data_IF_611853603671
#
_entry.id   IF_611853603671
#
_cell.length_a   1.000
_cell.length_b   1.000
_cell.length_c   1.000
_cell.angle_alpha   90.00
_cell.angle_beta   90.00
_cell.angle_gamma   90.00
#
_symmetry.space_group_name_H-M   'P 1'
#
loop_
_entity.id
_entity.type
_entity.pdbx_description
1 polymer ?
#
# COMPACT_ATOMS: atom_id res chain seq x y z
N UNK A 1 -59.09 -8.18 -12.81
CA UNK A 1 -59.29 -7.77 -13.74
C UNK A 1 -60.85 -6.97 -14.81
N UNK A 2 -61.75 -7.02 -13.55
CA UNK A 2 -63.02 -6.71 -14.12
C UNK A 2 -63.10 -5.28 -14.65
N UNK A 3 -62.77 -4.38 -13.45
CA UNK A 3 -61.99 -2.84 -13.61
C UNK A 3 -61.14 -2.70 -14.60
N UNK A 4 -60.53 -3.09 -15.14
CA UNK A 4 -59.60 -3.07 -16.36
C UNK A 4 -60.73 -2.88 -17.47
N UNK A 5 -60.89 -4.23 -17.63
CA UNK A 5 -61.80 -4.74 -19.01
C UNK A 5 -63.01 -3.63 -19.33
N UNK A 6 -63.58 -3.08 -17.89
CA UNK A 6 -64.89 -1.89 -18.38
C UNK A 6 -64.22 -0.72 -18.72
N UNK A 7 -62.95 -0.63 -18.12
CA UNK A 7 -62.31 1.10 -18.58
C UNK A 7 -61.80 0.74 -20.37
N UNK A 8 -61.69 -0.46 -20.42
CA UNK A 8 -61.27 -0.40 -21.53
C UNK A 8 -61.98 -0.77 -22.82
N UNK A 9 -63.10 -1.12 -21.97
CA UNK A 9 -64.79 -0.98 -23.00
C UNK A 9 -65.02 0.62 -23.34
N UNK A 10 -65.11 0.92 -21.92
CA UNK A 10 -65.95 2.48 -22.11
C UNK A 10 -64.67 3.34 -23.00
N UNK A 11 -63.23 3.15 -23.26
CA UNK A 11 -61.98 3.91 -23.81
C UNK A 11 -62.89 3.40 -25.28
N UNK A 12 -63.35 2.48 -25.81
CA UNK A 12 -63.11 1.99 -27.30
C UNK A 12 -64.27 2.86 -27.72
N UNK A 13 -65.03 3.45 -27.60
CA UNK A 13 -65.95 4.27 -28.32
C UNK A 13 -65.12 5.59 -29.07
N UNK A 14 -64.41 6.26 -27.96
CA UNK A 14 -63.32 7.32 -28.60
C UNK A 14 -62.42 7.01 -29.03
N UNK A 15 -61.71 5.46 -29.10
CA UNK A 15 -60.77 5.41 -30.07
C UNK A 15 -60.82 4.86 -31.32
N UNK A 16 -61.73 4.69 -31.51
CA UNK A 16 -62.80 3.68 -32.69
C UNK A 16 -63.36 5.00 -33.68
N UNK A 17 -63.50 6.37 -33.00
CA UNK A 17 -63.42 7.61 -33.59
C UNK A 17 -62.20 8.33 -34.39
N UNK A 18 -61.36 7.85 -33.60
CA UNK A 18 -59.53 8.59 -34.02
C UNK A 18 -59.31 7.77 -35.09
N UNK A 19 -59.56 6.13 -35.04
CA UNK A 19 -58.85 5.37 -35.80
C UNK A 19 -59.22 5.24 -37.08
N UNK A 20 -58.94 5.27 -38.19
CA UNK A 20 -59.26 5.60 -40.14
C UNK A 20 -59.10 4.17 -40.17
N UNK A 21 -58.23 3.04 -40.21
CA UNK A 21 -58.12 2.41 -40.90
C UNK A 21 -59.01 1.14 -40.18
N UNK A 22 -59.70 0.66 -41.35
CA UNK A 22 -60.58 -0.43 -41.03
C UNK A 22 -60.35 -1.83 -40.56
N UNK A 23 -58.88 -2.17 -40.39
CA UNK A 23 -58.24 -3.51 -40.15
C UNK A 23 -57.96 -3.30 -38.20
N UNK A 24 -57.60 -2.18 -38.69
CA UNK A 24 -56.94 -1.29 -37.22
C UNK A 24 -58.49 -1.10 -36.02
N UNK A 25 -59.05 -0.65 -36.58
CA UNK A 25 -60.82 -1.10 -35.87
C UNK A 25 -61.55 -1.92 -35.51
N UNK A 26 -61.17 -3.40 -36.51
CA UNK A 26 -61.78 -4.39 -36.18
C UNK A 26 -60.49 -5.37 -35.19
N UNK A 27 -59.49 -4.87 -34.82
CA UNK A 27 -58.97 -5.43 -34.05
C UNK A 27 -58.99 -4.77 -32.64
N UNK A 28 -59.51 -3.49 -32.72
CA UNK A 28 -59.25 -2.27 -31.60
C UNK A 28 -60.81 -3.52 -31.05
N UNK A 29 -61.79 -3.42 -31.66
CA UNK A 29 -63.18 -3.57 -31.57
C UNK A 29 -63.15 -5.28 -30.32
N UNK A 30 -62.28 -5.94 -31.26
CA UNK A 30 -62.47 -7.30 -30.70
C UNK A 30 -61.54 -7.10 -29.21
N UNK A 31 -60.69 -6.36 -29.02
CA UNK A 31 -59.28 -6.65 -27.90
C UNK A 31 -60.22 -6.38 -26.53
N UNK A 32 -60.93 -5.64 -26.57
CA UNK A 32 -61.92 -5.76 -24.98
C UNK A 32 -62.28 -7.08 -24.17
N UNK A 33 -62.78 -7.88 -25.44
CA UNK A 33 -63.19 -9.43 -25.12
C UNK A 33 -61.93 -10.17 -25.24
N UNK A 34 -61.52 -10.30 -26.09
CA UNK A 34 -59.74 -10.82 -25.85
C UNK A 34 -59.43 -10.83 -24.59
N UNK A 35 -59.47 -9.37 -24.46
CA UNK A 35 -58.40 -8.90 -22.95
C UNK A 35 -59.39 -9.91 -21.66
N UNK A 36 -60.91 -9.75 -21.85
CA UNK A 36 -61.80 -10.70 -20.75
C UNK A 36 -61.57 -12.09 -20.36
N UNK A 37 -61.39 -12.74 -21.93
CA UNK A 37 -61.04 -14.30 -21.93
C UNK A 37 -59.49 -14.65 -21.38
N UNK A 38 -58.62 -13.79 -20.95
CA UNK A 38 -57.49 -13.64 -20.28
C UNK A 38 -57.49 -13.51 -18.86
N UNK A 39 -58.73 -13.29 -18.33
CA UNK A 39 -59.07 -13.62 -16.76
C UNK A 39 -59.19 -14.93 -15.91
N UNK A 40 -59.83 -15.76 -16.91
CA UNK A 40 -59.89 -16.97 -15.80
C UNK A 40 -58.53 -17.82 -15.69
N UNK A 41 -58.07 -17.72 -17.34
CA UNK A 41 -56.81 -18.44 -17.06
C UNK A 41 -55.57 -17.94 -16.58
N UNK A 42 -55.68 -17.10 -16.58
CA UNK A 42 -54.32 -15.84 -15.02
C UNK A 42 -54.61 -16.04 -13.86
N UNK A 43 -56.07 -15.67 -14.05
CA UNK A 43 -56.14 -15.97 -12.19
C UNK A 43 -55.67 -17.67 -11.65
N UNK A 44 -56.52 -18.65 -12.44
CA UNK A 44 -56.05 -19.94 -12.32
C UNK A 44 -54.34 -20.16 -12.54
N UNK A 45 -53.66 -19.45 -13.30
CA UNK A 45 -52.20 -19.98 -12.55
C UNK A 45 -51.16 -19.05 -11.57
N UNK A 46 -52.13 -17.91 -11.35
CA UNK A 46 -51.43 -16.89 -10.40
C UNK A 46 -51.90 -17.76 -9.18
N UNK A 47 -53.00 -18.26 -8.68
CA UNK A 47 -53.76 -19.37 -8.02
C UNK A 47 -52.70 -20.54 -7.60
N UNK A 48 -51.95 -20.73 -8.58
CA UNK A 48 -50.80 -22.30 -8.69
C UNK A 48 -49.68 -21.49 -8.15
N UNK A 49 -49.16 -20.18 -8.70
CA UNK A 49 -47.91 -19.81 -8.43
C UNK A 49 -48.03 -19.41 -6.70
N UNK A 50 -48.71 -19.08 -6.29
CA UNK A 50 -48.86 -18.52 -4.84
C UNK A 50 -49.62 -19.50 -3.90
N UNK A 51 -49.40 -20.66 -4.17
CA UNK A 51 -50.08 -21.65 -3.57
C UNK A 51 -49.00 -21.79 -2.17
N UNK A 52 -49.27 -21.34 -1.12
CA UNK A 52 -48.85 -21.69 0.07
C UNK A 52 -47.92 -23.12 0.14
N UNK A 53 -47.12 -23.05 0.10
CA UNK A 53 -45.64 -24.30 0.60
C UNK A 53 -45.68 -24.43 1.80
N UNK A 54 -46.32 -25.52 2.38
CA UNK A 54 -45.98 -26.01 3.98
C UNK A 54 -44.36 -25.62 4.11
N UNK A 55 -43.48 -25.83 2.82
CA UNK A 55 -41.60 -25.74 3.24
C UNK A 55 -41.38 -24.68 2.94
N UNK A 56 -41.72 -23.90 2.01
CA UNK A 56 -41.55 -22.10 2.43
C UNK A 56 -41.09 -21.74 4.05
N UNK A 57 -39.70 -21.47 3.99
CA UNK A 57 -38.89 -21.53 4.81
C UNK A 57 -39.07 -19.68 5.09
N UNK A 58 -39.61 -18.87 3.95
CA UNK A 58 -38.67 -17.57 3.79
C UNK A 58 -40.17 -16.89 4.71
N UNK A 59 -39.78 -16.19 5.88
CA UNK A 59 -40.81 -15.32 6.31
C UNK A 59 -41.59 -13.96 5.77
N UNK A 60 -41.41 -14.43 4.71
CA UNK A 60 -42.20 -13.36 3.11
C UNK A 60 -42.99 -14.10 3.00
N UNK A 61 -44.06 -13.99 4.02
CA UNK A 61 -45.91 -14.02 3.50
C UNK A 61 -45.78 -13.69 1.97
N UNK A 62 -46.21 -14.54 0.83
CA UNK A 62 -45.82 -14.62 -0.80
C UNK A 62 -47.27 -13.42 -1.20
N UNK A 63 -46.85 -12.11 -0.80
CA UNK A 63 -47.97 -11.33 -1.06
C UNK A 63 -48.00 -10.92 -2.21
N UNK A 64 -48.91 -11.20 -3.24
CA UNK A 64 -48.84 -10.90 -4.61
C UNK A 64 -49.15 -9.12 -4.37
N UNK A 65 -48.45 -8.62 -4.93
CA UNK A 65 -48.83 -6.99 -4.64
C UNK A 65 -49.61 -6.31 -5.86
N UNK A 66 -49.43 -7.04 -6.96
CA UNK A 66 -50.38 -6.78 -8.09
C UNK A 66 -50.18 -7.53 -9.15
N UNK A 67 -50.85 -7.60 -10.38
CA UNK A 67 -50.45 -7.71 -11.65
C UNK A 67 -50.79 -6.92 -12.52
N UNK A 68 -49.42 -6.72 -13.03
CA UNK A 68 -49.27 -5.64 -14.59
C UNK A 68 -49.03 -6.07 -15.63
N UNK A 69 -49.92 -5.32 -16.17
CA UNK A 69 -49.55 -6.05 -18.07
C UNK A 69 -48.75 -4.73 -18.69
N UNK A 70 -47.75 -5.63 -19.11
CA UNK A 70 -46.44 -4.79 -20.14
C UNK A 70 -46.42 -5.87 -21.15
N UNK A 71 -45.95 -4.97 -22.22
CA UNK A 71 -45.53 -5.26 -23.48
C UNK A 71 -43.68 -4.80 -23.83
N UNK A 72 -43.60 -6.02 -23.89
CA UNK A 72 -41.96 -5.37 -23.87
C UNK A 72 -41.31 -5.77 -25.95
N UNK A 73 -41.80 -6.80 -26.47
CA UNK A 73 -42.02 -6.92 -27.97
C UNK A 73 -42.74 -7.24 -28.83
N UNK A 74 -43.14 -6.54 -29.92
CA UNK A 74 -44.80 -6.59 -30.80
C UNK A 74 -44.74 -7.84 -31.65
N UNK A 75 -44.30 -8.92 -31.13
CA UNK A 75 -44.50 -10.15 -31.84
C UNK A 75 -45.54 -10.02 -33.23
N UNK A 76 -45.10 -10.32 -34.11
CA UNK A 76 -46.28 -10.18 -35.40
C UNK A 76 -47.38 -11.93 -35.13
N UNK A 77 -47.12 -12.14 -34.24
CA UNK A 77 -48.35 -13.02 -33.97
C UNK A 77 -49.85 -13.03 -33.65
N UNK A 78 -50.65 -12.95 -34.45
CA UNK A 78 -52.02 -13.15 -34.02
C UNK A 78 -52.16 -13.88 -33.01
N UNK A 79 -51.89 -13.21 -31.46
CA UNK A 79 -52.43 -14.41 -30.93
C UNK A 79 -53.75 -14.20 -30.05
N UNK A 80 -54.69 -15.15 -30.53
CA UNK A 80 -55.96 -14.95 -29.98
C UNK A 80 -56.10 -15.81 -28.64
N UNK A 81 -56.50 -14.88 -27.67
CA UNK A 81 -56.82 -15.04 -26.43
C UNK A 81 -58.09 -15.68 -26.42
N UNK A 82 -59.57 -15.46 -27.04
CA UNK A 82 -60.99 -15.96 -27.29
C UNK A 82 -60.52 -17.00 -27.68
N UNK A 83 -59.85 -18.30 -27.66
CA UNK A 83 -60.19 -18.97 -28.04
C UNK A 83 -61.15 -19.91 -28.38
N UNK A 84 -62.11 -19.53 -27.51
CA UNK A 84 -63.57 -20.45 -27.50
C UNK A 84 -64.62 -19.16 -28.24
N UNK A 85 -64.50 -18.30 -28.86
CA UNK A 85 -65.12 -17.89 -29.79
C UNK A 85 -65.87 -18.38 -30.80
N UNK A 86 -67.25 -18.47 -31.22
CA UNK A 86 -68.18 -18.94 -32.15
C UNK A 86 -67.30 -18.18 -33.77
N UNK A 87 -66.31 -17.03 -34.09
CA UNK A 87 -65.87 -17.20 -35.12
C UNK A 87 -64.77 -17.35 -34.61
N UNK A 88 -63.63 -17.56 -33.92
CA UNK A 88 -62.07 -18.90 -33.71
C UNK A 88 -62.79 -19.99 -33.72
N UNK A 89 -64.08 -20.79 -33.69
CA UNK A 89 -64.48 -22.31 -33.69
C UNK A 89 -64.92 -22.56 -35.16
N UNK A 90 -65.77 -21.36 -35.83
CA UNK A 90 -65.92 -21.37 -37.33
C UNK A 90 -64.70 -21.46 -38.31
N UNK A 91 -63.97 -20.34 -37.58
CA UNK A 91 -62.27 -20.26 -38.56
C UNK A 91 -61.73 -21.70 -38.39
N UNK A 92 -61.51 -22.38 -37.22
CA UNK A 92 -60.59 -23.72 -37.54
C UNK A 92 -61.57 -24.84 -37.79
N UNK A 93 -63.13 -24.89 -37.92
CA UNK A 93 -63.58 -25.79 -38.64
C UNK A 93 -63.60 -26.00 -39.93
N UNK A 94 -63.69 -24.22 -40.24
CA UNK A 94 -63.29 -24.28 -41.89
C UNK A 94 -61.53 -24.94 -42.13
N UNK A 95 -60.39 -24.49 -40.76
CA UNK A 95 -59.11 -24.58 -41.69
C UNK A 95 -58.92 -26.32 -41.19
N UNK A 96 -59.84 -27.01 -40.61
CA UNK A 96 -59.79 -28.47 -40.65
C UNK A 96 -60.61 -29.46 -41.58
N UNK A 97 -61.41 -28.36 -42.30
CA UNK A 97 -62.36 -29.29 -43.32
C UNK A 97 -61.35 -29.34 -44.84
N UNK A 98 -60.38 -27.87 -44.85
CA UNK A 98 -59.55 -27.71 -45.85
C UNK A 98 -58.47 -28.28 -45.74
N UNK A 99 -57.92 -29.00 -44.64
CA UNK A 99 -57.11 -29.95 -44.82
C UNK A 99 -55.91 -29.47 -44.28
N UNK A 100 -55.43 -27.87 -43.56
CA UNK A 100 -54.87 -27.11 -43.47
C UNK A 100 -54.46 -27.74 -42.10
N UNK A 101 -53.57 -28.82 -42.09
CA UNK A 101 -52.82 -28.91 -40.81
C UNK A 101 -52.22 -27.26 -40.21
N UNK A 102 -52.46 -26.91 -38.85
CA UNK A 102 -51.98 -26.05 -38.28
C UNK A 102 -50.12 -25.91 -38.07
N UNK A 103 -49.86 -25.72 -39.48
CA UNK A 103 -48.14 -25.50 -39.39
C UNK A 103 -48.02 -24.00 -38.85
N UNK A 104 -47.63 -24.03 -37.75
CA UNK A 104 -46.83 -23.00 -37.20
C UNK A 104 -46.62 -21.78 -37.69
N UNK A 105 -46.79 -20.86 -38.62
CA UNK A 105 -45.67 -20.33 -39.23
C UNK A 105 -44.58 -20.05 -38.61
N UNK A 106 -43.42 -19.56 -39.16
CA UNK A 106 -42.14 -19.37 -38.68
C UNK A 106 -42.63 -18.30 -37.43
N UNK A 107 -41.80 -18.44 -36.23
CA UNK A 107 -42.01 -16.84 -35.97
C UNK A 107 -41.23 -15.69 -36.30
N UNK A 108 -41.99 -14.81 -37.29
CA UNK A 108 -40.85 -13.50 -37.50
C UNK A 108 -40.37 -12.85 -36.58
N UNK A 109 -39.12 -12.63 -36.71
CA UNK A 109 -38.56 -11.62 -35.41
C UNK A 109 -39.22 -10.17 -35.64
N UNK A 110 -39.77 -10.03 -34.20
CA UNK A 110 -40.75 -8.39 -33.67
C UNK A 110 -40.24 -7.43 -35.12
N UNK A 111 -40.79 -6.65 -35.63
CA UNK A 111 -40.32 -5.81 -36.60
C UNK A 111 -39.91 -3.97 -35.72
N UNK A 112 -40.13 -4.17 -34.17
CA UNK A 112 -40.25 -3.12 -33.42
C UNK A 112 -39.75 -3.67 -31.69
N UNK A 113 -38.92 -3.26 -31.07
CA UNK A 113 -38.35 -3.04 -30.03
C UNK A 113 -39.17 -1.38 -29.27
N UNK A 114 -41.07 -1.76 -29.61
CA UNK A 114 -41.42 -0.55 -28.64
C UNK A 114 -42.01 -0.72 -27.46
N UNK A 115 -41.43 -0.82 -26.82
CA UNK A 115 -41.81 -1.25 -25.19
C UNK A 115 -43.33 -0.83 -24.54
N UNK A 116 -44.21 -1.08 -24.34
CA UNK A 116 -45.42 -0.01 -23.41
C UNK A 116 -45.27 -0.43 -22.30
N UNK A 117 -46.00 -0.23 -20.78
CA UNK A 117 -45.64 0.68 -19.71
C UNK A 117 -45.25 -0.26 -18.66
N UNK A 118 -43.81 -0.70 -19.30
CA UNK A 118 -42.74 -1.00 -18.93
C UNK A 118 -41.68 0.14 -18.16
N UNK A 119 -41.91 1.19 -18.42
CA UNK A 119 -40.87 2.74 -17.82
C UNK A 119 -41.84 2.66 -16.60
N UNK A 120 -43.20 3.07 -16.51
CA UNK A 120 -44.49 2.94 -15.22
C UNK A 120 -43.74 2.61 -14.67
N UNK A 121 -43.89 0.96 -14.82
CA UNK A 121 -44.24 -0.17 -13.76
C UNK A 121 -43.01 -0.42 -13.04
N UNK A 122 -41.82 0.02 -13.97
CA UNK A 122 -40.28 0.18 -13.51
C UNK A 122 -39.73 1.39 -12.00
N UNK A 123 -40.38 2.47 -13.11
CA UNK A 123 -40.20 3.60 -12.17
C UNK A 123 -41.10 4.26 -11.29
N UNK A 124 -42.46 3.55 -11.08
CA UNK A 124 -43.41 3.99 -10.37
C UNK A 124 -43.62 3.27 -9.49
N UNK A 125 -43.49 1.90 -9.44
CA UNK A 125 -43.44 0.46 -8.65
C UNK A 125 -42.64 -0.04 -7.98
N UNK A 126 -41.60 -0.84 -9.00
CA UNK A 126 -40.25 -1.56 -9.02
C UNK A 126 -39.69 -0.64 -8.11
N UNK A 127 -39.17 0.51 -8.75
CA UNK A 127 -38.08 1.36 -8.10
C UNK A 127 -38.22 2.05 -6.61
N UNK A 128 -39.68 2.16 -6.77
CA UNK A 128 -39.86 3.08 -5.63
C UNK A 128 -39.86 2.04 -4.47
N UNK A 129 -40.06 0.92 -4.41
CA UNK A 129 -40.29 -0.07 -3.81
C UNK A 129 -39.31 -1.20 -3.35
N UNK A 130 -38.06 -0.15 -3.94
CA UNK A 130 -36.39 -1.13 -3.87
C UNK A 130 -36.33 -0.92 -2.45
N UNK A 131 -36.80 -0.87 -2.09
CA UNK A 131 -36.48 -0.59 0.40
C UNK A 131 -36.92 -1.82 0.93
N UNK A 132 -37.87 -2.57 -0.21
CA UNK A 132 -38.68 -3.08 1.07
C UNK A 132 -37.89 -4.97 0.98
N UNK A 133 -36.83 -5.21 0.20
CA UNK A 133 -36.16 -5.88 0.73
C UNK A 133 -34.85 -5.26 1.48
N UNK A 134 -35.34 -5.40 2.88
CA UNK A 134 -34.19 -5.51 3.79
C UNK A 134 -33.28 -6.39 4.11
N UNK A 135 -31.76 -6.11 3.94
CA UNK A 135 -30.80 -6.64 3.26
C UNK A 135 -30.99 -7.46 4.80
N UNK A 136 -30.36 -8.48 5.07
CA UNK A 136 -30.60 -9.65 6.02
C UNK A 136 -29.22 -8.78 7.29
N UNK A 137 -29.94 -8.63 8.34
CA UNK A 137 -29.27 -7.71 8.98
C UNK A 137 -28.27 -8.31 9.88
N UNK A 138 -27.87 -9.36 9.99
CA UNK A 138 -26.82 -10.17 9.96
C UNK A 138 -25.37 -9.72 9.49
N UNK A 139 -25.74 -10.07 7.96
CA UNK A 139 -24.39 -9.98 7.22
C UNK A 139 -24.20 -8.36 7.12
N UNK A 140 -25.04 -7.39 7.18
CA UNK A 140 -25.32 -6.27 7.06
C UNK A 140 -24.03 -5.58 8.65
N UNK A 141 -24.59 -6.13 9.54
CA UNK A 141 -23.46 -6.05 11.21
C UNK A 141 -22.27 -7.01 10.66
N UNK A 142 -22.11 -7.72 10.07
CA UNK A 142 -20.90 -8.18 9.93
C UNK A 142 -20.17 -7.27 9.23
N UNK A 143 -20.41 -7.24 8.45
CA UNK A 143 -19.42 -6.18 7.39
C UNK A 143 -19.14 -4.88 8.04
N UNK A 144 -20.12 -4.52 8.28
CA UNK A 144 -19.91 -2.84 9.36
C UNK A 144 -18.85 -3.40 10.27
N UNK A 145 -18.61 -4.54 11.13
CA UNK A 145 -17.63 -4.91 12.58
C UNK A 145 -16.50 -4.95 11.34
N UNK A 146 -16.24 -5.91 10.46
CA UNK A 146 -15.08 -6.32 9.79
C UNK A 146 -14.32 -4.92 9.34
N UNK A 147 -15.22 -3.98 8.19
CA UNK A 147 -14.84 -2.56 7.66
C UNK A 147 -14.26 -1.76 8.92
N UNK A 148 -14.85 -1.78 10.48
CA UNK A 148 -14.58 -1.02 11.05
C UNK A 148 -13.23 -1.17 12.20
N UNK A 149 -13.25 -2.98 12.09
CA UNK A 149 -12.14 -3.54 12.55
C UNK A 149 -11.01 -3.70 11.47
N UNK A 150 -10.83 -3.42 10.31
CA UNK A 150 -10.18 -3.29 9.26
C UNK A 150 -9.66 -1.18 9.56
N UNK A 151 -10.32 -0.66 9.24
CA UNK A 151 -9.87 0.57 9.88
C UNK A 151 -9.18 0.83 11.35
N UNK A 152 -9.60 0.24 12.46
CA UNK A 152 -9.01 0.51 13.65
C UNK A 152 -7.54 -0.01 13.54
N UNK A 153 -7.51 -1.15 12.64
CA UNK A 153 -6.32 -1.97 12.73
C UNK A 153 -5.43 -0.95 12.08
N UNK A 154 -5.60 -0.58 10.87
CA UNK A 154 -4.77 0.66 10.03
C UNK A 154 -4.33 1.73 11.53
N UNK A 155 -5.32 2.12 11.84
CA UNK A 155 -5.14 3.32 12.94
C UNK A 155 -3.92 2.78 13.67
N UNK A 156 -4.44 1.82 14.27
CA UNK A 156 -3.00 1.10 15.52
C UNK A 156 -1.86 1.00 14.91
N UNK A 157 -1.87 0.68 13.57
CA UNK A 157 -0.28 0.28 13.15
C UNK A 157 0.37 1.54 12.65
N UNK A 158 -0.47 2.70 12.07
CA UNK A 158 -0.52 4.19 12.05
C UNK A 158 0.69 4.48 13.83
N UNK A 159 -0.39 3.99 14.28
CA UNK A 159 0.30 4.64 15.45
C UNK A 159 1.65 4.35 16.14
N UNK A 160 1.66 2.67 16.06
CA UNK A 160 2.84 1.89 16.58
C UNK A 160 3.84 2.36 15.58
N UNK A 161 3.78 2.57 14.02
CA UNK A 161 4.91 3.15 13.35
C UNK A 161 5.00 4.23 13.55
N UNK A 162 4.18 5.41 14.09
CA UNK A 162 4.78 6.64 14.88
C UNK A 162 5.30 6.63 16.04
N UNK A 163 4.94 5.79 16.42
CA UNK A 163 5.79 5.76 18.00
C UNK A 163 6.68 5.26 18.14
N UNK A 164 7.41 4.42 17.32
CA UNK A 164 8.85 3.87 16.46
C UNK A 164 9.71 4.86 16.47
N UNK A 165 8.94 5.26 15.51
CA UNK A 165 9.72 6.45 14.60
C UNK A 165 10.53 8.07 15.70
N UNK A 166 9.22 8.12 17.08
CA UNK A 166 9.57 9.11 17.74
C UNK A 166 10.66 8.46 18.61
N UNK A 167 10.50 7.07 18.99
CA UNK A 167 11.57 6.47 20.04
C UNK A 167 12.54 6.92 19.00
N UNK A 168 13.27 6.27 17.37
CA UNK A 168 14.01 6.53 16.84
C UNK A 168 14.69 7.24 17.07
N UNK A 169 14.01 8.67 16.49
CA UNK A 169 14.44 9.92 16.40
C UNK A 169 14.81 10.65 17.79
N UNK A 170 14.50 10.14 18.98
CA UNK A 170 15.24 10.31 20.22
C UNK A 170 16.33 10.00 20.49
N UNK A 171 16.39 8.48 20.47
CA UNK A 171 17.62 7.82 20.74
C UNK A 171 19.01 8.00 19.86
N UNK A 172 18.74 7.90 18.31
CA UNK A 172 19.37 8.50 17.56
C UNK A 172 20.15 9.82 17.94
N UNK A 173 18.77 10.68 18.51
CA UNK A 173 19.14 12.38 18.45
C UNK A 173 20.15 12.53 19.80
N UNK A 174 19.79 11.55 21.16
CA UNK A 174 20.61 11.60 22.08
C UNK A 174 21.75 11.23 22.03
N UNK A 175 22.10 10.25 20.79
CA UNK A 175 23.45 9.78 20.25
C UNK A 175 24.06 11.20 19.92
N UNK A 176 23.56 10.97 18.87
CA UNK A 176 24.21 13.12 18.43
C UNK A 176 24.44 13.93 19.43
N UNK A 177 23.82 14.02 20.16
CA UNK A 177 23.99 15.44 21.19
C UNK A 177 25.23 14.70 22.08
N UNK A 178 25.62 13.46 22.78
CA UNK A 178 26.66 13.07 23.25
C UNK A 178 27.87 13.20 22.58
N UNK A 179 27.42 12.52 20.97
CA UNK A 179 29.04 12.91 20.31
C UNK A 179 29.33 14.49 20.26
N UNK A 180 28.31 14.91 20.04
CA UNK A 180 28.58 16.79 19.69
C UNK A 180 29.26 17.20 21.04
N UNK A 181 28.72 16.72 22.47
CA UNK A 181 29.34 17.65 23.59
C UNK A 181 31.09 16.98 23.45
N UNK A 182 30.89 15.36 23.46
CA UNK A 182 32.76 14.62 23.35
C UNK A 182 33.39 15.49 22.44
N UNK A 183 32.85 15.67 20.96
CA UNK A 183 33.50 16.72 20.04
C UNK A 183 34.22 17.82 21.06
N UNK A 184 33.13 18.78 21.14
CA UNK A 184 33.38 19.67 21.67
C UNK A 184 35.00 19.96 22.41
N UNK A 185 34.48 19.21 23.57
CA UNK A 185 35.54 18.87 24.72
C UNK A 185 37.31 18.36 24.11
N UNK A 186 36.95 17.51 22.77
CA UNK A 186 38.21 16.86 22.29
C UNK A 186 38.72 18.26 21.33
N UNK A 187 37.65 18.83 20.81
CA UNK A 187 38.34 20.59 20.17
C UNK A 187 38.89 20.82 21.14
N UNK A 188 38.29 21.38 22.40
CA UNK A 188 39.09 21.97 23.37
C UNK A 188 40.57 21.56 23.61
N UNK A 189 40.39 20.19 24.12
CA UNK A 189 41.57 19.66 24.36
C UNK A 189 42.94 19.95 23.28
N UNK A 190 42.40 19.25 22.00
CA UNK A 190 43.44 20.07 21.07
C UNK A 190 43.52 20.87 20.52
N UNK A 191 43.48 22.12 21.03
CA UNK A 191 43.67 23.42 20.92
C UNK A 191 44.43 23.66 22.31
N UNK A 192 44.42 23.27 23.52
CA UNK A 192 45.14 23.42 24.85
C UNK A 192 45.77 22.71 24.51
N UNK A 193 46.61 21.56 23.32
CA UNK A 193 47.41 21.03 23.37
C UNK A 193 48.74 21.92 22.56
N UNK A 194 48.00 22.39 21.25
CA UNK A 194 48.65 23.55 20.31
C UNK A 194 48.76 24.62 20.87
N UNK A 195 48.86 25.34 21.78
CA UNK A 195 48.78 26.10 22.44
C UNK A 195 50.71 25.84 23.35
N UNK A 196 50.88 24.53 23.83
CA UNK A 196 51.97 23.90 24.86
C UNK A 196 51.79 22.62 24.26
N UNK A 197 52.50 22.16 22.99
CA UNK A 197 52.13 20.88 22.80
C UNK A 197 53.51 19.70 23.58
N UNK A 198 52.44 19.26 23.99
CA UNK A 198 53.81 17.97 25.23
C UNK A 198 52.95 16.52 24.43
N UNK A 199 54.19 15.82 24.58
CA UNK A 199 54.08 14.78 24.29
C UNK A 199 52.87 13.68 25.17
N UNK A 200 52.82 13.74 26.29
CA UNK A 200 52.27 12.75 27.16
C UNK A 200 50.81 12.78 27.35
N UNK A 201 49.94 14.35 27.19
CA UNK A 201 48.60 13.97 26.90
C UNK A 201 48.18 13.33 25.40
N UNK A 202 49.15 12.76 24.43
CA UNK A 202 48.40 12.53 23.01
C UNK A 202 47.94 11.02 23.08
N UNK A 203 48.64 10.54 23.81
CA UNK A 203 48.31 8.81 23.69
C UNK A 203 46.40 9.19 24.41
N UNK A 204 45.82 9.94 25.09
CA UNK A 204 44.99 9.91 26.15
C UNK A 204 44.14 10.90 24.84
N UNK A 205 44.54 11.57 24.32
CA UNK A 205 43.62 12.22 23.33
C UNK A 205 43.18 11.61 21.94
N UNK A 206 44.06 11.02 21.52
CA UNK A 206 44.02 9.48 20.75
C UNK A 206 42.86 8.42 20.58
N UNK A 207 43.06 8.18 22.24
CA UNK A 207 42.11 7.11 22.83
C UNK A 207 40.52 7.99 22.96
N UNK A 208 40.55 9.08 23.25
CA UNK A 208 39.32 9.89 23.35
C UNK A 208 38.71 10.17 21.80
N UNK A 209 39.48 10.31 21.38
CA UNK A 209 39.27 10.18 19.87
C UNK A 209 38.61 9.32 18.90
N UNK A 210 39.60 8.32 19.23
CA UNK A 210 38.97 6.40 18.73
C UNK A 210 37.47 6.03 19.12
N UNK A 211 37.39 6.43 20.97
CA UNK A 211 36.21 6.29 21.56
C UNK A 211 34.74 7.56 21.20
N UNK A 212 35.26 8.10 20.85
CA UNK A 212 34.34 9.31 20.31
C UNK A 212 32.88 8.74 19.51
N UNK A 213 32.77 7.21 18.75
CA UNK A 213 31.62 6.88 17.72
C UNK A 213 31.06 5.73 19.43
N UNK A 214 31.83 5.59 20.08
CA UNK A 214 31.50 4.41 20.92
C UNK A 214 30.21 4.69 21.97
N UNK A 215 29.54 3.95 21.31
CA UNK A 215 28.13 4.31 22.56
C UNK A 215 27.72 2.68 23.18
N UNK A 216 27.71 2.36 24.62
CA UNK A 216 27.73 1.40 25.30
C UNK A 216 26.90 0.60 24.53
N UNK A 217 27.21 -0.69 24.37
CA UNK A 217 25.72 -2.14 24.33
C UNK A 217 25.15 -2.15 22.90
N UNK A 218 26.02 -0.81 22.03
CA UNK A 218 25.20 -1.21 20.62
C UNK A 218 26.26 -1.84 19.85
N UNK A 219 25.85 -2.43 18.81
CA UNK A 219 26.47 -3.09 17.60
C UNK A 219 25.96 -2.29 16.82
N UNK A 220 27.07 -2.07 15.83
CA UNK A 220 26.38 -1.10 14.58
C UNK A 220 25.80 -1.53 13.87
N UNK A 221 26.34 -2.84 13.52
CA UNK A 221 25.66 -3.83 12.13
C UNK A 221 24.95 -4.14 12.74
N UNK A 222 24.20 -4.55 13.97
CA UNK A 222 22.61 -5.36 14.29
C UNK A 222 21.97 -4.29 15.26
N UNK A 223 21.75 -3.02 15.12
CA UNK A 223 20.91 -2.07 15.81
C UNK A 223 19.71 -2.87 16.25
N UNK A 224 19.21 -2.44 17.40
CA UNK A 224 17.87 -2.73 18.53
C UNK A 224 16.73 -2.08 17.32
N UNK A 225 15.58 -2.40 17.14
CA UNK A 225 14.02 -1.87 16.49
C UNK A 225 14.07 -0.18 16.95
N UNK A 226 14.58 0.19 18.10
CA UNK A 226 13.99 1.29 18.42
C UNK A 226 15.40 2.47 17.78
N UNK A 227 16.62 2.03 16.76
CA UNK A 227 17.06 2.24 16.27
C UNK A 227 16.89 2.50 14.84
N UNK A 228 15.51 1.64 14.41
CA UNK A 228 15.78 1.09 12.95
C UNK A 228 13.96 1.48 12.25
N UNK A 229 14.53 2.80 12.55
CA UNK A 229 13.19 3.60 11.59
C UNK A 229 13.63 4.32 10.21
N UNK A 230 14.64 4.40 10.15
CA UNK A 230 15.19 5.21 8.57
C UNK A 230 15.85 6.05 9.26
N UNK A 231 15.85 6.12 10.27
CA UNK A 231 17.07 7.66 10.65
C UNK A 231 18.27 7.13 11.80
N UNK A 232 18.63 5.89 11.65
CA UNK A 232 19.97 5.69 11.83
C UNK A 232 21.21 6.18 11.54
N UNK A 233 21.62 6.32 12.65
CA UNK A 233 23.15 8.09 12.11
C UNK A 233 24.65 7.36 12.48
N UNK A 234 24.74 6.23 13.39
CA UNK A 234 25.84 5.34 13.60
C UNK A 234 27.09 5.30 12.42
N UNK A 235 26.64 4.62 11.68
CA UNK A 235 27.79 4.48 10.24
C UNK A 235 27.72 5.48 9.76
N UNK A 236 27.54 6.60 9.27
CA UNK A 236 28.05 8.10 8.68
C UNK A 236 28.82 8.53 9.59
N UNK A 237 28.46 8.65 11.32
CA UNK A 237 29.69 9.39 12.37
C UNK A 237 30.30 8.57 12.17
N UNK A 238 30.70 6.81 12.15
CA UNK A 238 31.70 6.27 12.79
C UNK A 238 32.92 6.56 11.57
N UNK A 239 32.18 6.50 10.52
CA UNK A 239 33.62 6.85 9.08
C UNK A 239 34.22 8.38 9.50
N UNK A 240 33.26 8.90 9.82
CA UNK A 240 33.75 10.82 10.41
C UNK A 240 34.74 10.65 11.12
N UNK A 241 34.42 9.98 12.44
CA UNK A 241 35.15 9.64 13.33
C UNK A 241 36.74 8.86 13.25
N UNK A 242 36.56 7.63 12.29
CA UNK A 242 37.82 6.78 11.75
C UNK A 242 38.63 7.79 10.98
N UNK A 243 37.57 8.97 9.85
CA UNK A 243 38.75 10.29 9.16
C UNK A 243 39.89 11.05 10.23
N UNK A 244 38.48 11.34 11.58
CA UNK A 244 39.05 12.31 12.37
C UNK A 244 40.22 11.77 12.97
N UNK A 245 40.33 10.61 13.54
CA UNK A 245 41.27 9.59 14.70
C UNK A 245 42.80 10.04 13.38
N UNK A 246 42.54 9.62 12.19
CA UNK A 246 44.10 9.65 10.96
C UNK A 246 44.18 10.73 11.18
N UNK A 247 43.61 12.06 11.18
CA UNK A 247 44.12 13.13 11.14
C UNK A 247 44.91 13.74 12.01
N UNK A 248 44.52 13.16 13.36
CA UNK A 248 44.46 13.46 14.44
C UNK A 248 46.10 12.62 14.52
N UNK A 249 46.28 11.67 14.19
CA UNK A 249 47.86 11.05 13.72
C UNK A 249 48.58 11.70 13.53
N UNK A 250 48.04 12.40 12.13
CA UNK A 250 49.09 12.81 11.17
C UNK A 250 49.56 14.02 12.10
N UNK A 251 48.88 14.99 12.50
CA UNK A 251 49.01 16.60 12.94
C UNK A 251 49.85 15.98 14.29
N UNK A 252 49.20 15.23 15.14
CA UNK A 252 49.62 14.88 16.63
C UNK A 252 50.41 14.59 16.83
N UNK A 253 50.89 12.93 15.98
CA UNK A 253 51.53 11.92 16.77
C UNK A 253 53.10 12.23 15.36
N UNK A 254 52.50 12.20 14.36
CA UNK A 254 53.69 12.01 12.85
C UNK A 254 54.52 13.10 13.06
N UNK A 255 55.03 14.51 13.49
CA UNK A 255 55.96 15.26 13.44
C UNK A 255 56.53 15.33 15.01
N UNK A 256 56.30 15.16 15.94
CA UNK A 256 57.07 15.22 17.44
C UNK A 256 57.84 13.39 17.07
N UNK A 257 57.37 12.29 16.39
CA UNK A 257 58.32 11.24 16.00
C UNK A 257 59.29 11.44 15.11
N UNK A 258 59.10 12.11 13.75
CA UNK A 258 59.98 12.58 12.93
C UNK A 258 61.14 13.30 13.52
N UNK A 259 60.54 14.24 14.50
CA UNK A 259 61.71 15.06 14.86
C UNK A 259 62.71 14.16 15.67
N UNK A 260 62.14 13.38 16.14
CA UNK A 260 62.84 12.35 17.68
C UNK A 260 63.83 11.64 16.49
N UNK A 261 63.01 11.09 15.31
CA UNK A 261 63.98 9.98 14.21
C UNK A 261 65.32 10.85 13.94
N UNK A 262 65.02 12.05 13.54
CA UNK A 262 66.10 13.32 13.19
C UNK A 262 67.33 13.43 14.32
N UNK A 263 66.72 13.67 15.47
CA UNK A 263 67.61 14.00 16.55
C UNK A 263 68.34 12.61 16.88
N UNK A 264 67.99 11.12 16.85
CA UNK A 264 68.47 9.91 17.18
C UNK A 264 69.47 9.80 16.04
N UNK A 265 69.07 10.29 15.07
CA UNK A 265 70.14 9.92 13.91
C UNK A 265 71.54 11.11 14.34
N UNK A 266 71.23 12.54 14.47
CA UNK A 266 71.74 13.07 14.50
C UNK A 266 73.22 13.13 16.01
N UNK A 267 72.22 12.72 16.68
CA UNK A 267 73.41 11.97 17.80
C UNK A 267 74.28 10.63 18.10
N UNK A 268 73.48 10.06 16.78
CA UNK A 268 74.34 8.77 16.51
C UNK A 268 75.08 9.20 16.03
N UNK A 269 75.71 10.05 14.84
CA UNK A 269 76.32 11.08 14.36
C UNK A 269 77.28 11.40 15.13
N UNK A 270 76.88 11.70 15.67
CA UNK A 270 78.27 12.74 16.90
C UNK A 270 78.63 11.60 17.59
N UNK A 271 78.56 10.56 17.57
CA UNK A 271 79.12 9.54 19.07
C UNK A 271 79.37 8.40 18.00
N UNK A 272 79.92 9.09 16.72
CA UNK A 272 80.33 7.77 15.57
C UNK A 272 79.60 6.27 15.44
N UNK A 273 78.47 6.39 16.17
CA UNK A 273 77.51 5.41 15.97
C UNK A 273 77.29 4.79 14.98
N UNK A 274 78.08 3.94 13.76
CA UNK A 274 77.85 3.93 12.54
C UNK A 274 76.31 2.75 12.32
N UNK A 275 76.33 1.98 13.43
CA UNK A 275 74.57 0.80 13.40
C UNK A 275 73.83 1.74 14.00
N UNK A 276 73.53 2.42 14.68
CA UNK A 276 72.51 3.44 15.33
C UNK A 276 72.49 4.70 14.42
N UNK A 277 73.05 4.93 13.55
CA UNK A 277 72.91 5.65 12.40
C UNK A 277 72.09 4.91 11.36
N UNK A 278 72.64 3.95 10.76
CA UNK A 278 71.48 3.29 9.81
C UNK A 278 70.53 3.08 10.00
N UNK A 279 70.43 2.47 11.24
CA UNK A 279 69.03 1.83 11.61
C UNK A 279 67.89 2.83 12.09
N UNK A 280 68.69 4.07 12.26
CA UNK A 280 67.67 5.11 12.66
C UNK A 280 67.17 5.75 10.74
N UNK A 281 68.05 6.38 9.91
CA UNK A 281 67.80 6.34 8.75
C UNK A 281 66.88 5.74 7.96
N UNK A 282 67.00 4.02 8.06
CA UNK A 282 66.26 3.24 7.82
C UNK A 282 65.10 3.12 7.82
N UNK A 283 64.60 3.13 9.22
CA UNK A 283 63.43 3.78 9.83
C UNK A 283 62.48 4.95 9.19
N UNK A 284 63.60 6.27 9.13
CA UNK A 284 63.06 7.68 8.83
C UNK A 284 62.31 7.19 7.09
N UNK A 285 63.25 6.97 6.37
CA UNK A 285 62.61 6.20 4.78
C UNK A 285 61.72 5.51 4.88
N UNK A 286 61.90 4.35 5.50
CA UNK A 286 60.55 3.23 5.70
C UNK A 286 59.47 4.42 6.30
N UNK A 287 59.38 5.56 6.83
CA UNK A 287 58.12 6.29 7.26
C UNK A 287 57.88 6.73 6.04
N UNK A 288 58.85 7.52 5.39
CA UNK A 288 58.33 9.01 4.25
C UNK A 288 58.77 8.00 3.30
N UNK A 289 57.88 6.84 2.43
CA UNK A 289 58.07 5.73 1.35
C UNK A 289 57.04 6.77 0.23
N UNK A 290 57.38 6.94 -0.68
CA UNK A 290 56.74 7.23 -2.56
C UNK A 290 55.94 6.10 -2.10
N UNK A 291 54.70 6.36 -3.06
CA UNK A 291 53.75 5.49 -4.12
C UNK A 291 54.36 4.24 -4.27
N UNK A 292 55.14 4.19 -4.91
CA UNK A 292 56.20 3.59 -5.72
C UNK A 292 56.82 2.51 -5.36
N UNK A 293 56.98 2.57 -3.62
CA UNK A 293 57.25 2.15 -2.82
C UNK A 293 56.71 1.39 -1.67
N UNK A 294 55.33 1.19 -1.81
CA UNK A 294 54.53 0.88 -0.67
C UNK A 294 54.97 -0.42 -0.32
N UNK A 295 55.14 -1.32 -1.75
CA UNK A 295 55.17 -2.92 -0.96
C UNK A 295 56.60 -3.17 0.32
N UNK A 296 57.85 -2.17 0.50
CA UNK A 296 58.80 -2.13 1.56
C UNK A 296 58.34 -1.63 2.50
N UNK A 297 56.83 -1.02 2.90
CA UNK A 297 56.56 -0.71 4.15
C UNK A 297 56.26 -1.86 5.21
N UNK A 298 56.77 -1.23 6.46
CA UNK A 298 56.94 -2.56 7.06
C UNK A 298 56.53 -1.86 8.37
N UNK A 299 55.26 -1.59 8.62
CA UNK A 299 54.59 -1.18 10.25
C UNK A 299 55.00 -2.19 11.57
N UNK A 300 55.98 -3.41 11.48
CA UNK A 300 56.16 -3.77 12.72
C UNK A 300 57.69 -2.99 12.61
N UNK A 301 58.28 -3.32 12.20
CA UNK A 301 59.32 -2.81 12.07
C UNK A 301 59.81 -1.17 12.46
N UNK A 302 58.63 -0.62 12.23
CA UNK A 302 58.56 1.24 12.76
C UNK A 302 58.28 1.16 13.93
N UNK A 303 57.13 0.17 14.24
CA UNK A 303 56.56 -0.06 15.31
C UNK A 303 57.87 -0.21 16.42
N UNK A 304 57.98 -0.77 16.37
CA UNK A 304 59.43 -2.02 17.35
C UNK A 304 60.17 -0.89 17.38
N UNK A 305 61.13 -0.04 16.44
CA UNK A 305 61.73 0.35 16.75
C UNK A 305 61.42 1.85 17.97
N UNK A 306 59.87 2.16 17.16
CA UNK A 306 59.45 3.34 18.20
C UNK A 306 59.44 3.00 19.67
N UNK A 307 58.79 1.67 19.70
CA UNK A 307 58.47 1.44 21.07
C UNK A 307 60.11 1.38 22.15
N UNK A 308 61.35 0.91 21.29
CA UNK A 308 62.55 0.48 21.87
C UNK A 308 62.99 2.00 22.11
N UNK A 309 63.36 3.41 21.14
CA UNK A 309 63.68 4.50 21.59
C UNK A 309 63.03 4.68 22.33
N UNK A 310 61.56 4.81 22.69
CA UNK A 310 60.59 5.44 23.25
C UNK A 310 61.10 4.75 24.86
N UNK A 311 61.17 3.26 25.04
CA UNK A 311 61.21 2.92 26.48
C UNK A 311 62.99 3.05 26.80
N UNK A 312 63.95 3.13 26.19
CA UNK A 312 65.23 3.10 26.60
C UNK A 312 65.39 4.99 26.89
N UNK A 313 64.55 5.99 26.55
CA UNK A 313 64.65 7.17 27.01
C UNK A 313 63.75 7.88 28.20
N UNK A 314 64.55 7.44 29.38
CA UNK A 314 63.61 8.15 30.67
C UNK A 314 62.27 9.24 29.89
N UNK A 315 61.37 8.89 30.30
CA UNK A 315 60.05 9.66 30.71
C UNK A 315 60.27 10.52 31.30
N UNK A 316 60.51 11.81 30.50
CA UNK A 316 60.42 13.28 30.62
C UNK A 316 61.03 14.14 29.23
N UNK A 317 62.37 14.03 29.18
CA UNK A 317 63.54 15.06 28.31
C UNK A 317 63.54 14.51 26.96
N UNK A 318 62.61 13.20 26.70
CA UNK A 318 62.84 13.14 25.26
C UNK A 318 62.24 13.65 23.78
N UNK A 319 61.17 14.62 24.21
CA UNK A 319 60.58 15.36 22.99
C UNK A 319 61.12 16.86 22.79
N UNK A 320 61.54 17.20 23.39
CA UNK A 320 61.80 18.79 23.48
C UNK A 320 61.24 19.89 24.60
N UNK A 321 60.79 18.95 25.94
CA UNK A 321 60.95 20.26 26.60
C UNK A 321 62.01 20.86 27.23
N UNK A 322 62.06 22.17 26.74
CA UNK A 322 63.02 23.04 27.01
C UNK A 322 62.94 23.57 28.67
N UNK A 323 63.74 23.07 29.37
CA UNK A 323 63.71 23.57 30.88
C UNK A 323 63.49 25.00 31.32
#
# INVERSE_FOLDING_TARGET
>A
MARLTLRLDQGLDTRLQEEYDLKSRQRLYTFPREFAALGEPLLEAIEQIFLDSKFDATQLNNTLRGVFFTSAAQAQADAVADQLSIWQRFVRAIKTARGESSASLPHALPDGNRSYFLHDLLTQFIFREAHLVEPNLQWAWRYRLLRLGGHLLVLVLAFLLWQGMQTSQQTNGDYLNEISARATRLDGEVKAYTGKPAMAPVPALLDSARELSAWPELDPDAPPLAWRYGLYSVPPVTDSVASLYNRLLDQLLLPPLVKRMEYVLADAIARQDSKAAYDALRIYLLLNLDKDHEDKYNAAEIQSWVINDLGNSDSVAGFGGRA
#
